data_IF_700455179574
#
_entry.id   IF_700455179574
#
_cell.length_a   1.000
_cell.length_b   1.000
_cell.length_c   1.000
_cell.angle_alpha   90.00
_cell.angle_beta   90.00
_cell.angle_gamma   90.00
#
_symmetry.space_group_name_H-M   'P 1'
#
loop_
_entity.id
_entity.type
_entity.pdbx_description
1 polymer ?
#
# COMPACT_ATOMS: atom_id res chain seq x y z
N UNK A 1 -0.15 27.78 9.52
CA UNK A 1 0.51 27.98 10.45
C UNK A 1 -0.31 26.33 10.89
N UNK A 2 0.14 25.23 11.39
CA UNK A 2 0.00 24.02 11.71
C UNK A 2 1.08 22.98 12.88
N UNK A 3 0.61 22.52 13.98
CA UNK A 3 1.86 21.98 14.41
C UNK A 3 2.64 20.83 13.22
N UNK A 4 3.82 20.21 13.92
CA UNK A 4 4.12 19.25 13.79
C UNK A 4 4.38 18.31 14.72
N UNK A 5 3.32 16.84 14.41
CA UNK A 5 3.40 16.10 15.06
C UNK A 5 4.47 14.95 14.86
N UNK A 6 5.58 15.40 15.66
CA UNK A 6 6.65 14.41 15.86
C UNK A 6 6.18 13.04 16.31
N UNK A 7 6.33 11.55 15.68
CA UNK A 7 5.96 10.59 16.63
C UNK A 7 7.44 9.47 16.47
N UNK A 8 7.22 9.38 17.51
CA UNK A 8 8.15 8.82 18.63
C UNK A 8 8.81 7.42 17.06
N UNK A 9 10.61 6.69 16.81
CA UNK A 9 10.89 6.00 16.34
C UNK A 9 10.90 5.08 17.42
N UNK A 10 9.53 4.10 16.91
CA UNK A 10 10.01 2.32 17.69
C UNK A 10 11.10 1.73 17.02
N UNK A 11 11.96 1.65 17.66
CA UNK A 11 13.49 0.64 17.69
C UNK A 11 12.55 -0.94 18.17
N UNK A 12 12.21 -1.44 17.60
CA UNK A 12 11.68 -2.68 17.95
C UNK A 12 12.77 -3.81 17.04
N UNK A 13 13.89 -4.01 18.57
CA UNK A 13 14.66 -5.33 18.03
C UNK A 13 13.82 -6.22 18.02
N UNK A 14 14.04 -7.32 16.87
CA UNK A 14 13.53 -8.74 17.19
C UNK A 14 14.95 -9.39 17.62
N UNK A 15 13.78 -10.28 19.46
CA UNK A 15 15.01 -10.95 19.69
C UNK A 15 15.78 -12.23 18.86
N UNK A 16 17.25 -12.26 18.40
CA UNK A 16 17.74 -13.34 18.02
C UNK A 16 17.67 -14.43 19.21
N UNK A 17 16.93 -15.40 18.83
CA UNK A 17 16.50 -16.34 19.52
C UNK A 17 16.68 -18.13 18.72
N UNK A 18 18.11 -18.42 19.25
CA UNK A 18 18.27 -19.78 18.71
C UNK A 18 19.40 -20.23 17.87
N UNK A 19 20.60 -19.79 18.38
CA UNK A 19 22.08 -20.08 17.88
C UNK A 19 23.05 -20.24 19.02
N UNK A 20 22.62 -21.29 20.25
CA UNK A 20 23.59 -21.41 20.77
C UNK A 20 23.52 -22.71 21.76
N UNK A 21 24.12 -23.48 20.85
CA UNK A 21 24.34 -24.91 21.25
C UNK A 21 25.47 -25.56 20.31
N UNK A 22 26.36 -25.37 20.36
CA UNK A 22 27.52 -25.89 20.06
C UNK A 22 28.89 -26.02 20.10
N UNK A 23 29.58 -25.27 21.08
CA UNK A 23 30.69 -25.40 21.32
C UNK A 23 30.93 -25.96 22.95
N UNK A 24 31.22 -27.06 22.78
CA UNK A 24 31.64 -27.66 23.94
C UNK A 24 33.38 -28.19 23.21
N UNK A 25 34.10 -27.40 23.85
CA UNK A 25 35.27 -27.48 23.87
C UNK A 25 36.00 -28.55 24.50
N UNK A 26 36.36 -29.48 23.70
CA UNK A 26 37.36 -30.98 24.42
C UNK A 26 38.82 -30.26 24.10
N UNK A 27 39.44 -29.67 25.20
CA UNK A 27 40.31 -29.52 25.37
C UNK A 27 41.47 -31.50 25.92
N UNK A 28 42.04 -31.74 25.00
CA UNK A 28 42.80 -33.28 25.49
C UNK A 28 44.38 -32.97 24.44
N UNK A 29 45.39 -33.85 24.96
CA UNK A 29 47.13 -33.47 24.32
C UNK A 29 47.14 -34.37 23.41
N UNK A 30 48.17 -33.48 22.32
CA UNK A 30 48.40 -34.07 21.66
C UNK A 30 49.47 -35.45 21.30
N UNK A 31 49.12 -36.24 21.23
CA UNK A 31 49.78 -37.51 20.24
C UNK A 31 49.89 -37.48 18.81
N UNK A 32 50.87 -38.67 18.22
CA UNK A 32 51.56 -38.40 17.17
C UNK A 32 50.52 -38.96 15.74
N UNK A 33 50.25 -37.96 14.85
CA UNK A 33 50.42 -37.67 13.40
C UNK A 33 50.12 -39.18 13.06
N UNK A 34 48.72 -39.50 12.79
CA UNK A 34 48.40 -41.05 11.26
C UNK A 34 47.07 -41.23 11.26
N UNK A 35 46.04 -39.37 10.88
CA UNK A 35 45.01 -39.69 10.28
C UNK A 35 44.89 -38.08 10.05
N UNK A 36 45.06 -37.41 9.79
CA UNK A 36 45.34 -35.22 9.69
C UNK A 36 43.91 -35.07 8.88
N UNK A 37 43.41 -36.03 7.56
CA UNK A 37 43.20 -35.74 5.94
C UNK A 37 41.90 -36.01 7.01
N UNK A 38 40.82 -36.34 7.45
CA UNK A 38 39.54 -36.65 7.69
C UNK A 38 39.09 -35.17 8.53
N UNK A 39 39.80 -34.64 9.15
CA UNK A 39 39.13 -33.41 10.41
C UNK A 39 39.36 -32.18 9.41
N UNK A 40 40.04 -31.75 8.56
CA UNK A 40 40.20 -30.40 8.13
C UNK A 40 39.11 -30.67 6.84
N UNK A 41 38.35 -31.70 6.12
CA UNK A 41 37.16 -32.09 5.78
C UNK A 41 36.32 -31.48 6.53
N UNK A 42 35.68 -32.28 7.60
CA UNK A 42 34.50 -32.17 8.52
C UNK A 42 34.41 -29.94 8.62
N UNK A 43 35.67 -29.31 8.82
CA UNK A 43 35.54 -28.65 8.83
C UNK A 43 35.52 -27.38 7.98
N UNK A 44 35.69 -27.41 6.82
CA UNK A 44 35.09 -27.07 5.20
C UNK A 44 34.02 -27.54 5.17
N UNK A 45 33.44 -28.51 5.58
CA UNK A 45 31.69 -28.84 5.61
C UNK A 45 30.69 -27.72 6.36
N UNK A 46 31.72 -28.07 7.33
CA UNK A 46 31.01 -26.92 8.64
C UNK A 46 30.84 -25.24 8.24
N UNK A 47 31.82 -25.12 7.81
CA UNK A 47 32.02 -23.36 7.26
C UNK A 47 30.51 -23.36 6.37
N UNK A 48 31.08 -24.50 4.95
CA UNK A 48 30.00 -24.17 3.82
C UNK A 48 28.57 -24.28 4.36
N UNK A 49 28.26 -24.94 5.35
CA UNK A 49 27.01 -25.11 5.97
C UNK A 49 26.61 -24.07 6.83
N UNK A 50 27.52 -23.51 7.31
CA UNK A 50 27.30 -22.25 8.38
C UNK A 50 26.92 -20.90 7.50
N UNK A 51 27.57 -20.76 6.27
CA UNK A 51 27.36 -19.79 5.08
C UNK A 51 26.10 -19.96 4.99
N UNK A 52 25.76 -21.59 3.93
CA UNK A 52 24.37 -21.68 3.64
C UNK A 52 23.07 -21.15 4.65
N UNK A 53 23.36 -21.51 6.02
CA UNK A 53 22.34 -20.89 7.55
C UNK A 53 22.11 -19.26 7.30
N UNK A 54 23.67 -18.91 6.96
CA UNK A 54 23.39 -17.27 6.82
C UNK A 54 22.75 -16.68 5.92
N UNK A 55 22.99 -17.08 4.65
CA UNK A 55 22.64 -16.87 3.44
C UNK A 55 21.08 -17.20 3.25
N UNK A 56 20.51 -17.70 4.14
CA UNK A 56 19.10 -18.37 4.23
C UNK A 56 18.30 -17.32 5.68
N UNK A 57 18.79 -17.20 6.02
CA UNK A 57 18.74 -16.25 7.02
C UNK A 57 18.35 -14.48 6.99
N UNK A 58 19.59 -13.79 5.79
CA UNK A 58 19.38 -13.00 4.69
C UNK A 58 18.27 -13.11 3.43
N UNK A 59 17.82 -14.27 3.26
CA UNK A 59 16.62 -14.00 2.33
C UNK A 59 15.62 -14.20 2.60
N UNK A 60 15.59 -14.87 4.22
CA UNK A 60 14.18 -14.64 4.71
C UNK A 60 13.85 -13.40 5.43
N UNK A 61 14.45 -12.55 5.74
CA UNK A 61 14.80 -11.29 6.27
C UNK A 61 14.28 -10.29 5.19
N UNK A 62 15.03 -10.31 3.89
CA UNK A 62 14.79 -9.62 2.69
C UNK A 62 13.38 -9.69 2.91
N UNK A 63 13.02 -11.10 2.37
CA UNK A 63 11.74 -11.47 1.64
C UNK A 63 10.53 -10.78 2.71
N UNK A 64 10.73 -10.81 3.99
CA UNK A 64 9.76 -10.42 5.34
C UNK A 64 9.54 -8.77 4.60
N UNK A 65 10.51 -8.03 4.73
CA UNK A 65 10.79 -6.58 4.24
C UNK A 65 10.09 -6.68 2.93
N UNK A 66 9.64 -7.23 1.99
CA UNK A 66 9.18 -6.70 0.81
C UNK A 66 7.50 -7.41 0.80
N UNK A 67 7.13 -7.98 1.55
CA UNK A 67 5.86 -8.49 2.20
C UNK A 67 5.14 -7.12 2.96
N UNK A 68 5.80 -6.16 3.99
CA UNK A 68 5.45 -5.51 4.79
C UNK A 68 5.37 -4.21 3.90
N UNK A 69 6.34 -3.80 2.78
CA UNK A 69 6.29 -2.93 1.61
C UNK A 69 5.33 -3.02 0.95
N UNK A 70 4.64 -4.52 0.51
CA UNK A 70 3.71 -4.28 -0.22
C UNK A 70 2.30 -3.93 0.26
N UNK A 71 2.22 -4.19 1.16
CA UNK A 71 1.20 -4.37 2.46
C UNK A 71 1.10 -2.62 3.04
N UNK A 72 2.05 -1.69 3.20
CA UNK A 72 2.42 -0.64 3.05
C UNK A 72 1.62 0.18 1.82
N UNK A 73 1.83 -0.18 0.47
CA UNK A 73 1.58 -0.05 -0.79
C UNK A 73 0.23 0.29 -1.03
N UNK A 74 -0.39 -1.07 -0.54
CA UNK A 74 -2.11 -1.66 -0.62
C UNK A 74 -2.99 -0.12 0.71
N UNK A 75 -2.27 -0.36 1.53
CA UNK A 75 -3.06 0.32 2.18
C UNK A 75 -2.76 2.24 2.09
N UNK A 76 -2.14 2.84 1.51
CA UNK A 76 -2.09 4.11 0.74
C UNK A 76 -2.78 3.98 -0.45
N UNK A 77 -3.12 2.87 -1.02
CA UNK A 77 -3.49 2.56 -2.44
C UNK A 77 -5.02 2.99 -1.79
N UNK A 78 -5.61 2.27 -0.92
CA UNK A 78 -7.11 1.97 -0.39
C UNK A 78 -7.43 3.09 0.01
N UNK A 79 -6.64 4.03 0.94
CA UNK A 79 -6.68 5.43 1.42
C UNK A 79 -7.36 6.03 0.45
N UNK A 80 -6.33 6.13 -1.21
CA UNK A 80 -6.55 7.03 -2.28
C UNK A 80 -8.01 6.55 -2.75
N UNK A 81 -8.28 5.58 -2.71
CA UNK A 81 -9.41 5.22 -3.23
C UNK A 81 -10.74 5.71 -2.38
N UNK A 82 -10.75 5.59 -1.42
CA UNK A 82 -11.61 6.29 -0.45
C UNK A 82 -11.65 7.61 0.01
N UNK A 83 -10.49 8.36 -0.27
CA UNK A 83 -10.82 10.33 -0.70
C UNK A 83 -11.00 10.04 -2.04
N UNK A 84 -10.99 9.09 -2.70
CA UNK A 84 -11.35 9.47 -4.54
C UNK A 84 -13.15 9.47 -4.43
N UNK A 85 -13.37 8.29 -3.53
CA UNK A 85 -15.25 8.39 -3.28
C UNK A 85 -15.58 9.14 -2.71
N UNK A 86 -14.88 9.47 -1.37
CA UNK A 86 -15.63 10.63 -0.89
C UNK A 86 -15.47 12.55 -1.96
N UNK A 87 -14.77 12.46 -2.61
CA UNK A 87 -14.72 13.66 -3.77
C UNK A 87 -15.00 13.30 -4.53
N UNK A 88 -15.98 11.97 -4.82
CA UNK A 88 -17.61 11.93 -5.25
C UNK A 88 -18.66 12.15 -5.35
N UNK A 89 -18.57 11.75 -3.91
CA UNK A 89 -20.26 11.92 -3.50
C UNK A 89 -20.20 13.36 -3.02
N UNK A 90 -19.09 14.17 -2.64
CA UNK A 90 -19.32 16.02 -2.28
C UNK A 90 -19.55 16.24 -3.81
N UNK A 91 -18.64 16.26 -5.04
CA UNK A 91 -19.22 16.58 -6.38
C UNK A 91 -20.44 16.37 -7.23
N UNK A 92 -21.03 15.36 -6.43
CA UNK A 92 -22.45 14.70 -6.85
C UNK A 92 -23.35 15.69 -6.04
N UNK A 93 -22.61 16.09 -5.02
CA UNK A 93 -24.08 16.81 -3.59
C UNK A 93 -23.65 18.52 -4.04
N UNK A 94 -22.76 18.63 -4.78
CA UNK A 94 -22.71 19.78 -5.17
C UNK A 94 -23.48 19.92 -6.89
N UNK A 95 -23.25 19.04 -7.64
CA UNK A 95 -23.63 18.99 -8.93
C UNK A 95 -25.10 19.18 -8.33
N UNK A 96 -26.11 18.20 -7.43
CA UNK A 96 -27.82 18.31 -7.38
C UNK A 96 -27.89 19.45 -6.69
N UNK A 97 -27.09 20.51 -5.57
CA UNK A 97 -27.76 21.58 -5.21
C UNK A 97 -27.63 22.72 -6.59
N UNK A 98 -26.66 22.77 -7.35
CA UNK A 98 -26.63 23.68 -8.56
C UNK A 98 -28.25 23.12 -9.67
N UNK A 99 -28.31 21.99 -9.76
CA UNK A 99 -29.46 21.66 -10.21
C UNK A 99 -30.81 22.28 -9.91
N UNK A 100 -30.55 21.97 -8.38
CA UNK A 100 -31.63 22.46 -7.81
C UNK A 100 -31.91 24.35 -7.82
N UNK A 101 -30.84 24.98 -7.84
CA UNK A 101 -30.73 26.36 -8.26
C UNK A 101 -31.39 26.99 -9.89
N UNK A 102 -30.62 26.05 -10.51
CA UNK A 102 -31.12 26.33 -11.89
C UNK A 102 -32.68 26.14 -12.16
N UNK A 103 -33.49 25.08 -11.55
CA UNK A 103 -34.35 24.72 -11.89
C UNK A 103 -35.30 25.57 -10.53
N UNK A 104 -35.41 26.26 -9.64
CA UNK A 104 -35.59 27.22 -9.01
C UNK A 104 -36.08 28.45 -9.60
N UNK A 105 -34.82 28.99 -10.20
CA UNK A 105 -34.48 30.33 -11.53
C UNK A 105 -35.65 29.82 -12.29
N UNK A 106 -35.43 28.81 -13.28
CA UNK A 106 -36.21 28.75 -14.43
C UNK A 106 -37.72 28.35 -13.97
N UNK A 107 -38.14 27.61 -13.14
CA UNK A 107 -39.30 28.12 -12.40
C UNK A 107 -39.88 29.53 -12.14
N UNK A 108 -38.98 30.54 -11.69
CA UNK A 108 -39.29 31.52 -11.33
C UNK A 108 -39.56 32.54 -12.93
N UNK A 109 -38.70 32.32 -13.73
CA UNK A 109 -38.39 32.69 -14.91
C UNK A 109 -40.46 32.45 -16.06
N UNK A 110 -40.25 30.67 -15.71
CA UNK A 110 -41.98 30.86 -16.26
C UNK A 110 -43.16 31.10 -15.71
N UNK A 111 -43.05 31.72 -14.09
CA UNK A 111 -44.03 32.16 -13.31
C UNK A 111 -44.09 33.29 -13.57
N UNK A 112 -42.94 34.44 -13.83
CA UNK A 112 -42.87 35.60 -14.48
C UNK A 112 -43.58 35.98 -15.94
N UNK A 113 -43.37 34.58 -17.01
CA UNK A 113 -43.90 35.16 -18.12
C UNK A 113 -45.32 34.69 -18.37
N UNK A 114 -45.73 33.81 -17.59
CA UNK A 114 -47.13 33.30 -17.21
C UNK A 114 -48.24 34.14 -16.39
N UNK A 115 -47.38 34.31 -15.36
CA UNK A 115 -48.10 35.93 -14.69
C UNK A 115 -48.13 37.38 -15.15
N UNK A 116 -47.27 37.51 -15.64
CA UNK A 116 -47.26 38.57 -16.80
C UNK A 116 -48.38 38.56 -17.96
N UNK A 117 -49.27 37.57 -17.79
CA UNK A 117 -50.52 38.09 -18.42
C UNK A 117 -51.51 38.90 -18.33
N UNK A 118 -51.04 40.12 -18.65
CA UNK A 118 -52.39 41.66 -19.18
C UNK A 118 -51.63 42.58 -18.40
N UNK A 119 -50.13 43.04 -17.90
CA UNK A 119 -50.46 44.07 -17.36
C UNK A 119 -49.80 44.73 -18.36
N UNK A 120 -49.97 46.07 -19.26
CA UNK A 120 -50.17 47.09 -20.13
C UNK A 120 -48.39 47.60 -19.87
N UNK A 121 -48.16 46.95 -21.27
CA UNK A 121 -46.85 47.27 -22.24
C UNK A 121 -46.88 48.36 -22.78
N UNK A 122 -48.03 49.04 -22.70
CA UNK A 122 -48.33 50.63 -22.93
C UNK A 122 -48.61 51.47 -22.10
N UNK A 123 -47.67 51.85 -20.77
CA UNK A 123 -47.92 52.84 -19.62
C UNK A 123 -46.36 52.70 -18.70
N UNK A 124 -45.30 52.37 -19.53
CA UNK A 124 -44.02 52.42 -18.80
C UNK A 124 -43.51 54.10 -18.90
N UNK A 125 -43.58 54.75 -17.94
CA UNK A 125 -42.88 56.12 -17.68
C UNK A 125 -41.00 56.04 -18.37
N UNK A 126 -40.74 56.91 -19.18
CA UNK A 126 -39.37 56.54 -19.57
C UNK A 126 -38.02 56.15 -18.61
N UNK A 127 -38.35 56.60 -17.43
CA UNK A 127 -37.51 56.30 -16.24
C UNK A 127 -37.73 55.28 -15.57
N UNK A 128 -38.60 54.28 -15.82
CA UNK A 128 -38.94 53.18 -15.57
C UNK A 128 -38.44 51.88 -16.45
N UNK A 129 -37.95 52.37 -18.07
CA UNK A 129 -37.64 51.21 -18.91
C UNK A 129 -36.15 51.17 -18.32
N UNK A 130 -35.47 51.77 -17.88
CA UNK A 130 -34.34 51.41 -18.11
C UNK A 130 -33.80 50.68 -16.68
N UNK A 131 -34.94 50.78 -15.16
CA UNK A 131 -34.98 50.11 -14.19
C UNK A 131 -34.96 48.73 -14.83
N UNK A 132 -36.97 48.27 -15.45
CA UNK A 132 -36.72 47.22 -16.18
C UNK A 132 -35.83 46.26 -16.88
N UNK A 133 -35.04 47.34 -17.53
CA UNK A 133 -33.98 46.55 -18.66
C UNK A 133 -32.46 46.03 -17.96
N UNK A 134 -32.29 46.90 -17.11
CA UNK A 134 -31.38 46.16 -15.72
C UNK A 134 -31.38 45.28 -15.01
N UNK A 135 -32.67 44.93 -14.75
CA UNK A 135 -33.53 43.63 -14.10
C UNK A 135 -33.39 42.78 -14.76
N UNK A 136 -33.51 42.57 -15.85
CA UNK A 136 -33.79 41.67 -17.04
C UNK A 136 -32.34 41.16 -17.36
N UNK A 137 -31.62 41.86 -17.36
CA UNK A 137 -29.72 42.17 -18.11
C UNK A 137 -29.18 41.70 -16.73
N UNK A 138 -29.35 41.89 -15.51
CA UNK A 138 -28.58 41.12 -13.92
C UNK A 138 -30.00 39.64 -14.18
N UNK A 139 -31.14 39.30 -13.74
CA UNK A 139 -31.34 38.10 -14.14
C UNK A 139 -31.04 37.21 -14.95
N UNK A 140 -30.87 37.82 -16.35
CA UNK A 140 -29.94 36.59 -17.35
C UNK A 140 -28.57 36.85 -17.17
N UNK A 141 -27.68 37.30 -16.49
CA UNK A 141 -26.41 37.17 -15.89
C UNK A 141 -26.18 36.10 -15.12
N UNK A 142 -27.93 36.39 -13.87
CA UNK A 142 -27.41 35.00 -13.06
C UNK A 142 -28.13 34.01 -13.43
N UNK A 143 -28.69 33.74 -14.40
CA UNK A 143 -28.88 32.22 -15.02
C UNK A 143 -27.75 32.12 -15.94
N UNK A 144 -26.64 32.37 -16.62
CA UNK A 144 -25.76 31.87 -16.79
C UNK A 144 -24.19 32.01 -16.27
N UNK A 145 -24.52 32.54 -14.95
CA UNK A 145 -23.46 32.11 -13.94
C UNK A 145 -24.05 30.72 -13.44
N UNK A 146 -25.11 30.56 -13.25
CA UNK A 146 -25.78 29.58 -12.41
C UNK A 146 -25.91 27.98 -13.37
N UNK A 147 -26.25 28.70 -14.56
CA UNK A 147 -25.57 26.82 -15.50
C UNK A 147 -24.03 27.14 -15.95
N UNK A 148 -23.57 28.18 -16.42
CA UNK A 148 -21.84 27.52 -16.13
C UNK A 148 -21.17 27.21 -14.77
N UNK A 149 -21.71 27.52 -14.11
CA UNK A 149 -21.51 27.02 -12.54
C UNK A 149 -21.68 25.25 -12.78
N UNK A 150 -22.98 24.84 -12.68
CA UNK A 150 -23.40 23.65 -13.21
C UNK A 150 -22.83 22.34 -14.55
N UNK A 151 -22.16 23.53 -15.57
CA UNK A 151 -21.21 22.78 -16.26
C UNK A 151 -20.13 22.37 -15.77
N UNK A 152 -19.80 23.41 -15.40
CA UNK A 152 -18.16 22.84 -14.52
C UNK A 152 -18.14 21.92 -13.73
N UNK A 153 -19.04 21.93 -12.41
CA UNK A 153 -19.43 21.22 -11.23
C UNK A 153 -19.81 19.33 -12.25
N UNK A 154 -20.23 19.46 -13.30
CA UNK A 154 -19.99 18.17 -14.04
C UNK A 154 -18.96 17.55 -14.54
N UNK A 155 -18.17 18.90 -15.15
CA UNK A 155 -16.52 18.10 -15.57
C UNK A 155 -16.21 17.73 -14.25
N UNK A 156 -16.25 18.83 -13.13
CA UNK A 156 -15.93 18.29 -11.98
C UNK A 156 -15.74 16.65 -11.63
N UNK A 157 -17.37 16.37 -11.55
CA UNK A 157 -17.71 15.26 -11.21
C UNK A 157 -17.17 14.35 -12.44
N UNK A 158 -17.18 14.01 -13.49
CA UNK A 158 -16.43 12.88 -14.52
C UNK A 158 -15.39 13.14 -13.92
N UNK A 159 -14.47 14.09 -13.92
CA UNK A 159 -12.80 14.21 -13.62
C UNK A 159 -12.30 13.19 -12.54
N UNK A 160 -13.75 13.34 -11.30
CA UNK A 160 -13.13 12.90 -10.12
C UNK A 160 -13.57 11.40 -10.40
N UNK A 161 -14.51 11.02 -11.22
CA UNK A 161 -15.07 9.75 -11.48
C UNK A 161 -14.06 8.97 -12.11
N UNK A 162 -13.28 9.20 -13.32
CA UNK A 162 -12.23 8.91 -14.04
C UNK A 162 -11.07 8.62 -13.22
N UNK A 163 -10.50 9.76 -12.21
CA UNK A 163 -9.19 9.49 -10.63
C UNK A 163 -10.33 8.46 -9.63
N UNK A 164 -10.92 8.33 -9.20
CA UNK A 164 -11.30 7.28 -8.79
C UNK A 164 -11.49 6.04 -9.28
N UNK A 165 -11.45 5.63 -10.45
CA UNK A 165 -11.46 3.91 -11.06
C UNK A 165 -10.24 4.03 -11.87
N UNK A 166 -9.56 5.16 -11.55
CA UNK A 166 -8.04 4.29 -11.91
C UNK A 166 -7.21 4.19 -10.66
N UNK A 167 -7.24 5.31 -9.87
CA UNK A 167 -7.39 4.32 -7.86
C UNK A 167 -7.17 3.26 -7.51
N UNK A 168 -8.94 2.69 -7.79
CA UNK A 168 -9.64 1.31 -7.21
C UNK A 168 -8.83 0.51 -8.35
N UNK A 169 -8.45 1.05 -9.58
CA UNK A 169 -7.71 -0.81 -10.34
C UNK A 169 -5.80 -0.48 -9.93
N UNK A 170 -5.78 0.75 -9.55
CA UNK A 170 -4.63 0.90 -8.63
C UNK A 170 -4.14 -0.06 -7.63
N UNK A 171 -5.68 0.17 -6.61
CA UNK A 171 -5.22 -0.91 -5.03
C UNK A 171 -5.63 -2.26 -5.83
N UNK A 172 -6.32 -2.56 -6.93
CA UNK A 172 -6.60 -4.28 -7.02
C UNK A 172 -5.24 -4.80 -7.54
N UNK A 173 -4.72 -4.21 -8.61
CA UNK A 173 -3.20 -4.24 -8.73
C UNK A 173 -2.22 -4.70 -7.69
N UNK A 174 -1.85 -3.85 -6.56
CA UNK A 174 -1.41 -3.98 -5.74
C UNK A 174 -1.48 -4.95 -5.07
N UNK A 175 -2.99 -5.00 -4.43
CA UNK A 175 -3.68 -6.65 -3.68
C UNK A 175 -2.91 -7.55 -4.55
N UNK A 176 -3.22 -7.86 -5.67
CA UNK A 176 -2.60 -8.75 -6.65
C UNK A 176 -1.08 -9.39 -6.70
N UNK A 177 -0.25 -8.36 -6.44
CA UNK A 177 0.70 -7.61 -6.40
C UNK A 177 1.51 -8.20 -4.89
N UNK A 178 0.55 -8.20 -3.77
CA UNK A 178 0.95 -8.73 -2.75
C UNK A 178 0.92 -10.04 -2.30
N UNK A 179 -0.24 -10.49 -3.00
CA UNK A 179 -1.11 -11.89 -2.92
C UNK A 179 0.48 -13.05 -3.49
N UNK A 180 0.46 -12.54 -5.08
CA UNK A 180 2.08 -12.71 -5.46
C UNK A 180 2.94 -12.61 -4.98
N UNK A 181 3.71 -11.69 -4.12
CA UNK A 181 4.78 -11.60 -3.09
C UNK A 181 4.43 -13.07 -1.58
N UNK A 182 3.36 -12.90 -1.39
CA UNK A 182 3.00 -13.79 0.00
C UNK A 182 3.38 -15.30 -0.47
N UNK A 183 2.68 -15.20 -1.78
CA UNK A 183 2.92 -16.45 -2.46
C UNK A 183 4.00 -17.36 -2.57
N UNK A 184 4.98 -16.65 -3.44
CA UNK A 184 6.76 -16.80 -3.29
C UNK A 184 7.18 -16.62 -2.13
N UNK A 185 6.61 -15.99 -0.85
CA UNK A 185 7.52 -15.71 0.32
C UNK A 185 7.41 -17.11 0.93
N UNK A 186 6.26 -17.89 0.95
CA UNK A 186 5.63 -18.84 1.40
C UNK A 186 6.31 -20.15 0.56
N UNK A 187 6.73 -20.12 -0.71
CA UNK A 187 7.36 -20.88 -1.32
C UNK A 187 9.00 -21.06 -1.22
N UNK A 188 9.59 -19.67 -0.97
CA UNK A 188 10.54 -20.02 -0.34
C UNK A 188 10.87 -20.12 0.78
N UNK A 189 9.94 -20.06 2.00
CA UNK A 189 10.36 -20.31 3.40
C UNK A 189 9.61 -21.81 3.39
N UNK A 190 9.05 -22.35 2.07
CA UNK A 190 9.14 -23.83 2.33
C UNK A 190 10.49 -24.39 1.80
N UNK A 191 11.10 -23.94 1.05
CA UNK A 191 12.04 -24.50 0.85
C UNK A 191 13.89 -24.07 1.22
N UNK A 192 12.94 -22.77 2.32
CA UNK A 192 14.61 -22.82 3.44
C UNK A 192 14.31 -23.70 4.55
N UNK A 193 12.75 -24.19 5.21
CA UNK A 193 12.44 -25.40 5.76
C UNK A 193 13.26 -26.76 5.24
N UNK A 194 12.98 -26.89 4.01
CA UNK A 194 13.60 -28.00 3.34
C UNK A 194 15.34 -27.96 3.22
N UNK A 195 15.48 -27.23 2.88
CA UNK A 195 17.02 -26.91 3.28
C UNK A 195 17.86 -26.36 4.96
N UNK A 196 17.14 -26.20 5.41
CA UNK A 196 17.38 -26.26 7.06
C UNK A 196 17.28 -27.53 7.63
N UNK A 197 16.54 -28.74 7.04
CA UNK A 197 15.92 -29.80 7.31
C UNK A 197 17.15 -30.67 6.67
N UNK A 198 17.91 -30.63 5.75
CA UNK A 198 19.09 -31.37 5.01
C UNK A 198 20.08 -30.98 6.03
N UNK A 199 20.30 -29.66 5.59
CA UNK A 199 21.82 -28.90 7.00
C UNK A 199 21.41 -29.80 8.02
N UNK A 200 20.26 -30.20 8.99
CA UNK A 200 20.47 -30.63 10.07
C UNK A 200 20.44 -31.93 10.20
N UNK A 201 20.33 -33.22 9.20
CA UNK A 201 20.71 -34.08 8.71
C UNK A 201 22.28 -34.31 8.17
N UNK A 202 22.86 -33.61 7.56
CA UNK A 202 24.31 -33.08 7.21
C UNK A 202 25.04 -32.97 8.87
N UNK A 203 24.83 -32.12 9.58
CA UNK A 203 25.29 -31.84 10.58
C UNK A 203 25.44 -33.38 11.74
N UNK A 204 24.38 -34.14 11.55
CA UNK A 204 24.27 -35.65 12.29
C UNK A 204 25.13 -36.21 11.92
N UNK A 205 24.49 -36.52 10.37
CA UNK A 205 26.15 -37.25 9.87
C UNK A 205 27.65 -37.12 9.99
N UNK A 206 27.89 -36.00 10.06
CA UNK A 206 29.06 -34.97 10.33
C UNK A 206 29.24 -35.69 11.74
N UNK A 207 28.54 -35.33 12.74
CA UNK A 207 28.74 -35.71 14.14
C UNK A 207 28.81 -37.09 14.48
N UNK A 208 28.27 -37.87 13.33
CA UNK A 208 28.41 -39.55 14.11
C UNK A 208 29.45 -39.70 13.24
N UNK A 209 30.35 -39.44 12.00
CA UNK A 209 31.40 -39.81 11.54
C UNK A 209 32.31 -39.33 12.35
N UNK A 210 32.53 -38.22 12.66
CA UNK A 210 33.21 -37.83 13.97
C UNK A 210 33.13 -38.38 15.34
N UNK A 211 32.57 -38.80 15.77
CA UNK A 211 32.43 -39.86 16.97
C UNK A 211 33.00 -41.34 16.26
N UNK A 212 32.81 -41.68 15.56
CA UNK A 212 32.83 -43.02 14.77
C UNK A 212 34.76 -42.58 15.07
N UNK A 213 35.06 -42.07 14.15
CA UNK A 213 37.06 -41.68 13.83
C UNK A 213 37.27 -41.73 15.41
N UNK A 214 36.74 -41.09 16.54
CA UNK A 214 37.36 -40.94 17.87
C UNK A 214 37.24 -42.52 18.48
N UNK A 215 36.44 -42.90 18.69
CA UNK A 215 36.63 -44.57 19.09
C UNK A 215 37.07 -45.36 18.82
N UNK A 216 37.58 -45.42 17.36
CA UNK A 216 38.54 -46.28 16.29
C UNK A 216 39.88 -45.74 16.70
N UNK A 217 40.13 -44.59 17.03
CA UNK A 217 41.58 -44.01 17.28
C UNK A 217 41.61 -44.09 19.09
N UNK A 218 41.15 -44.64 19.51
CA UNK A 218 40.97 -45.11 21.64
C UNK A 218 40.81 -46.72 21.52
N UNK A 219 41.01 -47.46 20.46
CA UNK A 219 41.03 -49.08 20.26
C UNK A 219 42.33 -49.52 19.93
N UNK A 220 43.32 -49.71 21.11
CA UNK A 220 44.78 -50.32 20.75
C UNK A 220 44.97 -51.66 20.00
#
# INVERSE_FOLDING_TARGET
MFPTARLPSLRRGVPALLAAALVAAVMLPATPRAAAAPIADLERQAEDLAARIEANAERAAGLSEQVKYAEGRLDEANATAADAQARIEAAYAETERLKGVVRAQAATAYKRATGAGRVSVFTVKPGQSNRVRRYSDAASQEDDVAMTQLAQARDVYQDVQAEAQTAARAAEAQKAELEATRAEFQQQNAELQANLAQVKGEIAELVARAEAARRAAMQP
#
